data_IF_530217045268
#
_entry.id   IF_530217045268
#
_cell.length_a   1.000
_cell.length_b   1.000
_cell.length_c   1.000
_cell.angle_alpha   90.00
_cell.angle_beta   90.00
_cell.angle_gamma   90.00
#
_symmetry.space_group_name_H-M   'P 1'
#
loop_
_entity.id
_entity.type
_entity.pdbx_description
1 polymer ?
#
# COMPACT_ATOMS: atom_id res chain seq x y z
N UNK A 1 -20.20 -27.56 11.53
CA UNK A 1 -19.30 -26.04 11.46
C UNK A 1 -18.51 -26.38 10.14
N UNK A 2 -19.34 -25.98 9.27
CA UNK A 2 -18.07 -26.05 7.98
C UNK A 2 -16.85 -24.73 8.06
N UNK A 3 -15.92 -25.32 8.12
CA UNK A 3 -14.76 -23.98 8.23
C UNK A 3 -14.60 -24.00 6.58
N UNK A 4 -14.58 -22.10 6.62
CA UNK A 4 -14.69 -21.45 5.01
C UNK A 4 -13.00 -22.23 4.84
N UNK A 5 -12.74 -22.76 3.57
CA UNK A 5 -11.71 -22.89 3.11
C UNK A 5 -11.36 -21.53 2.02
N UNK A 6 -10.83 -21.00 3.25
CA UNK A 6 -9.82 -19.64 2.51
C UNK A 6 -9.61 -19.97 1.16
N UNK A 7 -10.05 -19.44 0.27
CA UNK A 7 -9.22 -19.68 -1.29
C UNK A 7 -7.96 -18.92 -1.22
N UNK A 8 -6.91 -20.34 -1.33
CA UNK A 8 -5.60 -20.26 -1.28
C UNK A 8 -4.83 -20.11 -2.95
N UNK A 9 -4.51 -18.88 -3.14
CA UNK A 9 -4.20 -18.77 -4.82
C UNK A 9 -2.46 -19.05 -4.92
N UNK A 10 -1.89 -20.08 -5.29
CA UNK A 10 -0.60 -20.01 -5.20
C UNK A 10 0.19 -19.13 -6.11
N UNK A 11 1.43 -18.48 -5.92
CA UNK A 11 2.12 -16.98 -6.60
C UNK A 11 2.35 -17.43 -7.72
N UNK A 12 2.54 -16.80 -8.82
CA UNK A 12 2.63 -17.03 -10.25
C UNK A 12 3.94 -16.66 -10.00
N UNK A 13 4.91 -17.17 -11.18
CA UNK A 13 6.54 -16.87 -11.21
C UNK A 13 6.95 -15.96 -10.65
N UNK A 14 5.84 -14.78 -11.87
CA UNK A 14 6.47 -13.38 -11.03
C UNK A 14 6.49 -12.98 -9.73
N UNK A 15 4.93 -13.49 -9.35
CA UNK A 15 5.04 -12.93 -8.17
C UNK A 15 6.20 -13.79 -7.18
N UNK A 16 6.61 -14.62 -7.49
CA UNK A 16 7.88 -15.51 -6.47
C UNK A 16 9.38 -14.56 -7.01
N UNK A 17 9.23 -14.01 -8.15
CA UNK A 17 10.68 -12.86 -8.62
C UNK A 17 10.58 -11.44 -7.81
N UNK A 18 9.55 -11.22 -7.74
CA UNK A 18 9.02 -10.11 -7.24
C UNK A 18 9.24 -9.89 -5.48
N UNK A 19 8.87 -11.18 -4.81
CA UNK A 19 8.81 -11.32 -3.47
C UNK A 19 9.99 -11.96 -3.07
N UNK A 20 11.32 -12.08 -3.45
CA UNK A 20 12.42 -12.27 -3.20
C UNK A 20 13.46 -11.42 -2.66
N UNK A 21 13.91 -12.08 -1.91
CA UNK A 21 14.51 -11.05 -0.58
C UNK A 21 15.47 -9.90 -0.83
N UNK A 22 15.86 -10.08 -2.15
CA UNK A 22 17.12 -9.94 -3.44
C UNK A 22 16.50 -8.51 -3.75
N UNK A 23 14.77 -8.73 -4.34
CA UNK A 23 14.16 -8.33 -5.54
C UNK A 23 13.14 -6.95 -4.20
N UNK A 24 13.25 -5.63 -4.02
CA UNK A 24 12.87 -5.02 -3.07
C UNK A 24 12.35 -3.88 -4.47
N UNK A 25 10.99 -3.97 -5.15
CA UNK A 25 10.31 -3.12 -6.13
C UNK A 25 9.01 -3.03 -5.76
N UNK A 26 8.74 -1.02 -5.68
CA UNK A 26 7.63 -0.49 -5.59
C UNK A 26 7.72 0.37 -6.63
N UNK A 27 5.76 0.32 -6.86
CA UNK A 27 5.63 1.34 -7.94
C UNK A 27 5.32 2.68 -7.38
N UNK A 28 5.74 3.79 -7.04
CA UNK A 28 5.19 5.08 -6.79
C UNK A 28 4.47 6.04 -8.21
N UNK A 29 3.29 6.29 -8.04
CA UNK A 29 2.72 7.17 -8.48
C UNK A 29 2.49 8.57 -8.01
N UNK A 30 2.84 9.66 -8.36
CA UNK A 30 2.18 10.94 -7.94
C UNK A 30 1.54 11.82 -8.65
N UNK A 31 0.45 11.89 -8.19
CA UNK A 31 -0.87 12.75 -8.54
C UNK A 31 -0.76 14.13 -7.83
N UNK A 32 -0.79 15.17 -8.38
CA UNK A 32 -0.83 16.40 -7.90
C UNK A 32 -3.08 16.96 -8.15
N UNK A 33 -3.63 17.64 -7.06
CA UNK A 33 -4.78 17.79 -7.24
C UNK A 33 -4.69 19.32 -6.95
N UNK A 34 -5.92 20.22 -7.42
CA UNK A 34 -5.92 21.79 -7.22
C UNK A 34 -6.54 21.89 -5.50
N UNK A 35 -7.55 20.80 -5.37
CA UNK A 35 -8.55 21.07 -4.44
C UNK A 35 -7.92 19.85 -3.06
N UNK A 36 -7.49 20.81 -2.17
CA UNK A 36 -7.38 19.96 -0.82
C UNK A 36 -7.65 18.75 -0.37
N UNK A 37 -7.21 17.63 -0.25
CA UNK A 37 -7.30 16.24 0.21
C UNK A 37 -8.34 15.82 0.93
N UNK A 38 -9.53 15.32 1.20
CA UNK A 38 -9.70 15.00 2.47
C UNK A 38 -9.92 13.30 2.66
N UNK A 39 -8.94 13.14 3.68
CA UNK A 39 -8.87 12.02 3.82
C UNK A 39 -9.96 10.98 3.96
N UNK A 40 -11.01 11.09 4.76
CA UNK A 40 -12.33 10.63 4.83
C UNK A 40 -12.68 10.11 3.86
N UNK A 41 -13.38 11.25 2.75
CA UNK A 41 -14.09 11.02 1.50
C UNK A 41 -13.09 9.89 0.95
N UNK A 42 -11.74 10.01 1.12
CA UNK A 42 -10.83 8.99 0.56
C UNK A 42 -10.92 7.75 0.24
N UNK A 43 -10.64 7.63 2.21
CA UNK A 43 -11.22 6.08 2.88
C UNK A 43 -12.53 5.66 1.85
N UNK A 44 -13.59 6.85 2.33
CA UNK A 44 -14.83 5.96 1.93
C UNK A 44 -14.95 5.46 0.49
N UNK A 45 -14.48 6.45 -0.50
CA UNK A 45 -13.93 6.19 -1.89
C UNK A 45 -13.77 4.70 -2.08
N UNK A 46 -12.23 4.61 -1.76
CA UNK A 46 -11.79 3.08 -1.69
C UNK A 46 -12.45 1.38 -1.10
N UNK A 47 -13.24 1.99 -0.11
CA UNK A 47 -14.22 0.91 0.77
C UNK A 47 -15.16 0.62 -0.66
N UNK A 48 -15.16 1.54 -1.59
CA UNK A 48 -16.61 0.97 -2.54
C UNK A 48 -15.61 1.00 -3.93
N UNK A 49 -14.31 0.90 -4.00
CA UNK A 49 -13.49 0.74 -5.40
C UNK A 49 -12.24 -0.60 -4.98
N UNK A 50 -11.15 -0.20 -4.51
CA UNK A 50 -10.26 -0.49 -4.70
C UNK A 50 -10.09 -2.02 -3.77
N UNK A 51 -10.47 -1.88 -3.01
CA UNK A 51 -10.66 -3.06 -1.92
C UNK A 51 -11.44 -4.05 -1.97
N UNK A 52 -12.63 -3.76 -3.16
CA UNK A 52 -13.36 -5.33 -3.69
C UNK A 52 -12.11 -5.92 -4.37
N UNK A 53 -11.48 -5.25 -4.87
CA UNK A 53 -10.66 -6.17 -5.83
C UNK A 53 -9.56 -7.05 -4.94
N UNK A 54 -9.22 -8.76 -5.22
CA UNK A 54 -8.64 -9.44 -4.74
C UNK A 54 -7.47 -9.29 -4.32
N UNK A 55 -6.42 -8.55 -5.31
CA UNK A 55 -5.40 -7.59 -5.30
C UNK A 55 -5.10 -7.31 -4.28
N UNK A 56 -5.85 -6.20 -3.60
CA UNK A 56 -5.90 -5.38 -2.87
C UNK A 56 -6.41 -5.26 -2.01
N UNK A 57 -6.77 -6.90 -1.78
CA UNK A 57 -7.43 -7.17 -0.01
C UNK A 57 -6.56 -8.66 0.16
N UNK A 58 -5.45 -9.21 -0.54
CA UNK A 58 -4.45 -10.26 -0.20
C UNK A 58 -3.49 -9.97 0.24
N UNK A 59 -2.86 -11.10 1.24
CA UNK A 59 -1.56 -11.06 1.47
C UNK A 59 -0.87 -12.02 1.27
N UNK A 60 0.74 -11.76 1.51
CA UNK A 60 1.62 -13.24 1.24
C UNK A 60 1.61 -13.89 2.28
N UNK A 61 1.33 -15.51 2.37
CA UNK A 61 1.18 -16.12 3.31
C UNK A 61 2.41 -16.77 2.94
N UNK A 62 3.08 -16.63 3.85
CA UNK A 62 4.73 -17.75 4.26
C UNK A 62 4.75 -18.67 5.05
N UNK A 63 4.46 -19.83 4.33
CA UNK A 63 4.54 -21.11 5.30
C UNK A 63 5.97 -21.34 5.99
N UNK A 64 6.01 -20.99 7.24
CA UNK A 64 7.31 -21.23 7.58
C UNK A 64 7.40 -22.62 8.38
N UNK A 65 8.12 -23.71 7.92
CA UNK A 65 8.52 -24.96 8.30
C UNK A 65 7.31 -26.02 7.56
N UNK A 66 6.39 -25.33 7.25
CA UNK A 66 5.36 -26.56 7.08
C UNK A 66 5.86 -26.84 4.85
N UNK A 67 5.20 -28.17 4.66
CA UNK A 67 5.37 -28.76 3.11
C UNK A 67 4.66 -27.96 2.54
N UNK A 68 4.37 -26.41 2.25
CA UNK A 68 3.43 -25.81 1.82
C UNK A 68 4.01 -24.70 1.39
N UNK A 69 3.48 -24.19 0.07
CA UNK A 69 4.05 -23.40 -1.09
C UNK A 69 3.70 -22.47 -0.86
N UNK A 70 4.00 -20.75 -0.86
CA UNK A 70 3.42 -19.79 -0.06
C UNK A 70 2.64 -19.20 -1.26
N UNK A 71 1.60 -18.88 -1.00
CA UNK A 71 0.27 -18.24 -1.25
C UNK A 71 -0.25 -16.81 -0.97
N UNK A 72 -1.17 -16.54 -2.22
CA UNK A 72 -2.10 -15.17 -1.99
C UNK A 72 -3.18 -15.72 -0.93
N UNK A 73 -3.31 -15.16 -0.15
CA UNK A 73 -4.94 -15.51 0.66
C UNK A 73 -5.17 -13.87 1.11
N UNK A 74 -6.75 -13.98 0.77
CA UNK A 74 -7.68 -12.91 1.15
C UNK A 74 -7.81 -12.60 2.98
N UNK A 75 -7.50 -11.39 2.98
CA UNK A 75 -7.87 -11.44 4.10
C UNK A 75 -8.72 -9.88 5.12
N UNK A 76 -9.43 -9.76 6.04
CA UNK A 76 -9.96 -8.54 6.15
C UNK A 76 -8.73 -7.36 6.90
N UNK A 77 -9.06 -6.30 6.79
CA UNK A 77 -7.83 -4.92 7.15
C UNK A 77 -8.60 -3.55 7.02
N UNK A 78 -7.87 -2.82 7.86
CA UNK A 78 -8.78 -1.47 7.78
C UNK A 78 -8.29 -0.84 7.10
N UNK A 79 -8.97 -0.39 5.92
CA UNK A 79 -8.76 0.68 4.86
C UNK A 79 -7.84 2.02 5.12
N UNK A 80 -8.34 2.55 6.64
CA UNK A 80 -7.70 3.78 7.00
C UNK A 80 -6.02 3.46 7.24
N UNK A 81 -5.61 2.24 7.46
CA UNK A 81 -4.40 1.70 7.68
C UNK A 81 -3.58 1.87 6.62
N UNK A 82 -3.78 1.92 5.22
CA UNK A 82 -3.40 2.12 4.21
C UNK A 82 -3.47 3.60 3.75
N UNK A 83 -4.41 4.43 4.37
CA UNK A 83 -3.77 5.62 3.89
C UNK A 83 -3.45 6.95 4.88
N UNK A 84 -2.39 7.48 4.99
CA UNK A 84 -1.18 8.07 5.44
C UNK A 84 -1.40 9.11 5.09
N UNK A 85 -1.68 9.92 6.29
CA UNK A 85 -1.20 11.65 6.28
C UNK A 85 -0.20 12.07 6.90
N UNK A 86 0.92 12.45 6.65
CA UNK A 86 1.79 13.04 7.28
C UNK A 86 1.40 14.48 7.81
N UNK A 87 2.14 14.47 8.84
CA UNK A 87 2.00 16.12 9.57
C UNK A 87 3.11 16.84 9.12
N UNK A 88 2.57 18.02 7.94
CA UNK A 88 3.59 18.95 7.82
C UNK A 88 3.35 20.04 7.97
N UNK A 89 4.47 20.75 8.37
CA UNK A 89 4.62 22.41 7.91
C UNK A 89 4.26 22.90 7.00
N UNK A 90 2.88 23.13 7.60
CA UNK A 90 2.14 24.67 6.85
C UNK A 90 3.02 25.24 6.04
N UNK A 91 4.25 26.13 7.05
CA UNK A 91 5.08 27.15 6.63
C UNK A 91 6.45 26.48 6.07
N UNK A 92 6.41 25.54 5.86
CA UNK A 92 7.84 24.39 5.31
C UNK A 92 8.33 25.47 3.97
N UNK A 93 9.51 25.98 4.53
CA UNK A 93 10.43 26.82 3.40
C UNK A 93 10.42 26.33 2.05
N UNK A 94 10.88 25.19 2.01
CA UNK A 94 10.64 24.27 0.23
C UNK A 94 9.93 22.81 0.78
N UNK A 95 8.60 23.26 -0.03
CA UNK A 95 7.74 22.19 -0.58
C UNK A 95 8.07 21.91 -1.12
N UNK A 96 8.57 21.53 -2.20
CA UNK A 96 9.08 20.98 -3.59
C UNK A 96 10.39 19.90 -3.37
N UNK A 97 10.96 20.50 -2.44
CA UNK A 97 11.97 19.57 -1.73
C UNK A 97 12.24 18.60 -0.66
N UNK A 98 10.95 19.09 -0.06
CA UNK A 98 10.48 18.05 0.64
C UNK A 98 9.57 17.02 0.08
N UNK A 99 8.80 17.68 -0.98
CA UNK A 99 8.14 16.57 -1.78
C UNK A 99 8.97 14.93 -2.80
N UNK A 100 10.06 15.73 -2.95
CA UNK A 100 11.46 15.14 -3.49
C UNK A 100 12.19 14.23 -2.46
N UNK A 101 12.10 14.38 -1.41
CA UNK A 101 12.54 13.66 0.01
C UNK A 101 11.43 12.52 0.06
N UNK A 102 10.74 13.15 0.21
CA UNK A 102 9.38 12.47 0.70
C UNK A 102 9.33 11.36 0.06
N UNK A 103 9.19 11.51 -1.45
CA UNK A 103 9.22 10.26 -2.43
C UNK A 103 10.07 9.47 -2.33
N UNK A 104 11.33 9.71 -2.24
CA UNK A 104 12.47 9.09 -2.16
C UNK A 104 12.68 8.80 -0.78
N UNK A 105 12.35 9.01 0.11
CA UNK A 105 12.08 7.73 1.40
C UNK A 105 11.15 6.85 0.68
N UNK A 106 9.97 6.89 0.55
CA UNK A 106 9.03 5.94 -0.09
C UNK A 106 9.80 4.88 -0.51
N UNK A 107 11.07 5.09 -1.62
CA UNK A 107 11.74 4.22 -2.45
C UNK A 107 12.65 3.08 -1.44
N UNK A 108 12.98 3.31 -0.32
CA UNK A 108 13.89 2.76 0.56
C UNK A 108 13.14 2.33 1.65
N UNK A 109 11.95 3.02 2.00
CA UNK A 109 11.65 2.09 3.21
C UNK A 109 10.33 0.87 2.75
N UNK A 110 10.50 -0.33 3.25
CA UNK A 110 9.94 -1.54 3.17
C UNK A 110 8.38 -1.47 3.52
N UNK A 111 7.52 -2.17 2.98
CA UNK A 111 6.27 -2.47 3.00
C UNK A 111 5.80 -3.02 4.42
N UNK A 112 4.85 -3.46 4.99
CA UNK A 112 4.56 -4.24 6.22
C UNK A 112 4.01 -5.21 5.38
N UNK A 113 4.45 -6.46 5.09
CA UNK A 113 4.07 -7.68 4.98
C UNK A 113 3.01 -8.36 5.46
N UNK A 114 2.73 -8.00 6.77
CA UNK A 114 1.37 -8.18 7.06
C UNK A 114 0.28 -7.94 6.89
N UNK A 115 0.27 -7.03 5.63
CA UNK A 115 -1.27 -5.92 5.49
C UNK A 115 -0.92 -5.84 3.88
N UNK A 116 -2.10 -6.01 3.13
CA UNK A 116 -2.13 -6.17 1.43
C UNK A 116 -0.96 -4.67 1.11
N UNK A 117 -0.28 -5.31 0.06
CA UNK A 117 0.65 -4.31 -0.74
C UNK A 117 0.61 -3.04 -1.03
N UNK A 118 -0.09 -2.22 -0.09
CA UNK A 118 -0.50 -0.76 -0.97
C UNK A 118 -0.65 0.03 0.14
N UNK A 119 -0.29 1.00 -0.32
CA UNK A 119 -0.40 3.00 0.85
C UNK A 119 -0.79 3.74 -0.21
N UNK A 120 -1.80 5.11 0.56
CA UNK A 120 -2.12 6.38 -0.04
C UNK A 120 -2.14 7.09 0.80
N UNK A 121 -0.62 7.87 0.08
CA UNK A 121 0.05 9.12 1.05
C UNK A 121 -0.62 10.11 0.59
N UNK A 122 -1.51 11.24 1.58
CA UNK A 122 -2.42 12.36 0.99
C UNK A 122 -1.14 13.39 1.82
N UNK A 123 -0.25 14.24 0.96
CA UNK A 123 0.45 15.36 1.55
C UNK A 123 -0.16 16.94 0.89
N UNK A 124 -0.62 17.09 1.81
CA UNK A 124 -1.44 18.43 1.94
C UNK A 124 -0.08 19.71 1.33
N UNK A 125 0.38 20.04 0.56
CA UNK A 125 1.87 21.07 0.20
C UNK A 125 1.49 22.26 -0.53
N UNK A 126 1.47 23.18 -0.34
CA UNK A 126 1.45 24.42 -0.62
C UNK A 126 2.85 24.85 -2.14
N UNK A 127 2.46 24.14 -2.97
CA UNK A 127 3.56 24.31 -3.81
C UNK A 127 3.04 25.61 -4.99
N UNK A 128 4.15 26.71 -5.17
CA UNK A 128 4.00 27.93 -5.73
C UNK A 128 4.29 27.22 -7.14
N UNK A 129 3.45 27.42 -8.22
CA UNK A 129 3.56 27.21 -9.62
C UNK A 129 4.15 28.25 -9.76
#
# INVERSE_FOLDING_TARGET
MGGETVEKEPLSPCSRLFNSPDFNCAIIVTMGCKVKGNPSAIIDGLKHTLVNHPRFSSILEMKNGKKGKPSWVRTKFRVEEHVIVPDIDPDIENPEQYLEDYISTLTTVPMDLSKPLWEIHVLCLNIKR
#
